data_IF_148077129773
#
_entry.id   IF_148077129773
#
_cell.length_a   1.000
_cell.length_b   1.000
_cell.length_c   1.000
_cell.angle_alpha   90.00
_cell.angle_beta   90.00
_cell.angle_gamma   90.00
#
_symmetry.space_group_name_H-M   'P 1'
#
loop_
_entity.id
_entity.type
_entity.pdbx_description
1 polymer ?
#
# COMPACT_ATOMS: atom_id res chain seq x y z
N UNK A 1 -12.88 -27.71 4.25
CA UNK A 1 -11.85 -26.98 3.15
C UNK A 1 -11.58 -26.02 2.68
N UNK A 2 -12.80 -25.12 2.03
CA UNK A 2 -12.61 -23.54 2.02
C UNK A 2 -12.37 -22.81 2.89
N UNK A 3 -12.88 -23.21 4.22
CA UNK A 3 -12.71 -21.95 5.13
C UNK A 3 -10.92 -22.00 5.61
N UNK A 4 -10.35 -22.82 5.50
CA UNK A 4 -9.28 -23.17 6.05
C UNK A 4 -8.35 -22.74 5.35
N UNK A 5 -8.04 -22.34 3.72
CA UNK A 5 -7.86 -22.20 2.54
C UNK A 5 -7.97 -20.36 3.28
N UNK A 6 -9.01 -20.27 3.49
CA UNK A 6 -9.02 -18.52 3.53
C UNK A 6 -8.58 -17.85 5.14
N UNK A 7 -8.32 -18.88 5.88
CA UNK A 7 -7.39 -18.26 6.71
C UNK A 7 -5.97 -18.54 6.86
N UNK A 8 -5.37 -19.46 6.24
CA UNK A 8 -4.00 -19.53 6.10
C UNK A 8 -3.59 -18.60 4.76
N UNK A 9 -4.68 -18.08 3.93
CA UNK A 9 -4.07 -16.83 2.82
C UNK A 9 -4.18 -15.80 3.50
N UNK A 10 -4.84 -15.35 4.12
CA UNK A 10 -5.24 -13.90 4.80
C UNK A 10 -3.37 -13.58 5.96
N UNK A 11 -3.42 -14.86 6.92
CA UNK A 11 -1.77 -14.72 7.51
C UNK A 11 -0.92 -14.31 6.34
N UNK A 12 -0.81 -15.35 5.67
CA UNK A 12 0.42 -14.92 4.55
C UNK A 12 -0.07 -13.56 3.79
N UNK A 13 -0.69 -13.33 3.90
CA UNK A 13 -1.01 -11.79 2.68
C UNK A 13 -0.81 -10.49 3.83
N UNK A 14 -1.12 -10.96 4.94
CA UNK A 14 -0.28 -10.22 5.95
C UNK A 14 1.13 -10.21 6.75
N UNK A 15 1.49 -11.38 6.22
CA UNK A 15 3.13 -11.62 6.44
C UNK A 15 4.09 -10.97 4.98
N UNK A 16 3.34 -10.86 4.36
CA UNK A 16 3.68 -10.24 2.94
C UNK A 16 3.88 -9.08 2.84
N UNK A 17 2.85 -8.41 3.23
CA UNK A 17 2.89 -6.81 3.32
C UNK A 17 3.86 -6.47 4.75
N UNK A 18 3.83 -6.92 5.84
CA UNK A 18 5.16 -6.63 6.36
C UNK A 18 5.94 -6.47 6.44
N UNK A 19 6.49 -7.99 5.83
CA UNK A 19 8.06 -8.15 5.19
C UNK A 19 8.33 -7.26 4.08
N UNK A 20 7.06 -6.30 3.27
CA UNK A 20 7.52 -5.74 2.23
C UNK A 20 7.95 -4.26 2.48
N UNK A 21 6.65 -4.21 3.55
CA UNK A 21 7.03 -3.08 4.67
C UNK A 21 8.59 -2.59 4.90
N UNK A 22 8.73 -3.66 5.54
CA UNK A 22 10.16 -3.72 6.61
C UNK A 22 10.98 -3.52 5.70
N UNK A 23 10.62 -3.59 4.37
CA UNK A 23 11.54 -3.87 3.45
C UNK A 23 12.37 -2.46 2.67
N UNK A 24 10.80 -1.77 3.01
CA UNK A 24 10.70 -0.70 2.07
C UNK A 24 10.55 -0.89 0.70
N UNK A 25 9.84 -2.51 0.43
CA UNK A 25 9.62 -2.80 -1.34
C UNK A 25 8.28 -2.36 -1.40
N UNK A 26 8.72 -0.97 -1.97
CA UNK A 26 7.40 -0.39 -2.76
C UNK A 26 6.46 -1.16 -4.09
N UNK A 27 7.78 -1.69 -4.73
CA UNK A 27 6.53 -2.87 -5.71
C UNK A 27 5.93 -3.80 -5.38
N UNK A 28 6.58 -4.36 -4.20
CA UNK A 28 5.60 -5.67 -3.78
C UNK A 28 4.13 -5.61 -3.05
N UNK A 29 4.28 -4.18 -2.47
CA UNK A 29 3.76 -3.45 -1.91
C UNK A 29 2.77 -2.85 -2.61
N UNK A 30 2.48 -2.40 -3.82
CA UNK A 30 2.30 -2.01 -5.28
C UNK A 30 1.24 -3.00 -5.65
N UNK A 31 2.13 -4.35 -5.90
CA UNK A 31 1.38 -5.21 -6.41
C UNK A 31 0.12 -5.55 -5.42
N UNK A 32 0.61 -5.61 -4.29
CA UNK A 32 -0.84 -6.11 -3.47
C UNK A 32 -1.64 -5.23 -2.96
N UNK A 33 -1.65 -4.03 -3.21
CA UNK A 33 -2.32 -3.28 -3.22
C UNK A 33 -3.49 -3.10 -4.63
N UNK A 34 -2.91 -3.45 -5.59
CA UNK A 34 -3.54 -3.06 -7.22
C UNK A 34 -4.52 -4.73 -6.77
N UNK A 35 -3.80 -5.70 -6.22
CA UNK A 35 -4.37 -7.08 -5.83
C UNK A 35 -6.03 -6.64 -4.84
N UNK A 36 -5.84 -5.33 -4.23
CA UNK A 36 -7.30 -5.16 -3.50
C UNK A 36 -6.66 -5.33 -2.11
N UNK A 37 -5.57 -5.28 -1.60
CA UNK A 37 -4.50 -5.60 -0.29
C UNK A 37 -4.85 -4.16 0.44
N UNK A 38 -6.29 -3.80 1.12
CA UNK A 38 -6.10 -2.38 1.89
C UNK A 38 -4.87 -2.47 2.89
N UNK A 39 -4.56 -3.26 3.92
CA UNK A 39 -3.28 -3.11 4.28
C UNK A 39 -1.94 -2.69 3.57
N UNK A 40 -2.08 -3.30 2.54
CA UNK A 40 -0.50 -3.06 1.37
C UNK A 40 -0.93 -1.83 0.81
N UNK A 41 -2.41 -1.22 0.52
CA UNK A 41 -2.11 0.12 0.15
C UNK A 41 -2.00 1.24 1.50
N UNK A 42 -2.68 1.14 2.39
CA UNK A 42 -1.75 1.47 3.44
C UNK A 42 -0.29 1.78 4.09
N UNK A 43 0.20 0.87 3.97
CA UNK A 43 1.94 0.64 4.06
C UNK A 43 2.36 1.68 2.40
N UNK A 44 1.88 1.41 1.27
CA UNK A 44 2.81 1.95 0.28
C UNK A 44 2.09 3.69 -0.11
N UNK A 45 1.21 3.98 0.83
CA UNK A 45 0.71 5.50 0.99
C UNK A 45 1.81 5.86 2.02
N UNK A 46 2.43 5.18 3.15
CA UNK A 46 2.68 5.51 4.21
C UNK A 46 4.24 5.87 3.45
N UNK A 47 4.60 4.51 3.13
CA UNK A 47 6.07 4.99 2.65
C UNK A 47 6.59 5.26 1.57
N UNK A 48 5.69 5.58 0.64
CA UNK A 48 5.52 6.63 -0.62
C UNK A 48 5.44 8.26 -0.02
N UNK A 49 4.87 8.14 1.36
CA UNK A 49 5.02 9.82 1.56
C UNK A 49 6.50 10.16 2.18
N UNK A 50 6.81 9.20 3.51
CA UNK A 50 8.00 8.93 3.96
C UNK A 50 9.69 9.17 2.73
N UNK A 51 9.32 8.91 1.78
CA UNK A 51 10.41 8.90 0.58
C UNK A 51 9.56 10.24 -0.84
N UNK A 52 8.85 10.86 -0.11
CA UNK A 52 8.69 12.05 -0.91
C UNK A 52 8.40 11.17 -2.70
N UNK A 53 7.33 10.40 -2.32
CA UNK A 53 7.02 9.44 -4.12
C UNK A 53 6.09 10.05 -4.30
N UNK A 54 5.80 11.31 -5.04
CA UNK A 54 5.10 12.14 -5.52
C UNK A 54 3.78 11.35 -6.35
N UNK A 55 4.38 10.63 -7.84
CA UNK A 55 4.73 9.62 -8.77
C UNK A 55 3.72 8.72 -8.09
N UNK A 56 4.26 7.70 -6.85
CA UNK A 56 3.00 6.88 -6.51
C UNK A 56 2.24 7.15 -5.60
N UNK A 57 2.08 8.46 -4.57
CA UNK A 57 0.51 8.93 -3.80
C UNK A 57 0.37 9.66 -5.34
N UNK A 58 0.30 10.17 -6.09
CA UNK A 58 -0.42 10.82 -7.55
C UNK A 58 -1.37 9.61 -8.06
N UNK A 59 -0.61 8.37 -8.44
CA UNK A 59 -1.28 7.29 -8.80
C UNK A 59 -2.33 6.22 -8.42
N UNK A 60 -2.24 6.71 -7.26
CA UNK A 60 -3.08 5.77 -5.81
C UNK A 60 -4.05 7.19 -5.95
N UNK A 61 -4.42 8.84 -5.61
CA UNK A 61 -5.15 9.51 -6.03
C UNK A 61 -5.77 9.40 -6.80
N UNK A 62 -5.03 9.03 -8.97
CA UNK A 62 -6.00 8.99 -9.67
C UNK A 62 -6.72 7.66 -9.28
N UNK A 63 -6.79 6.35 -8.79
CA UNK A 63 -7.50 5.59 -8.86
C UNK A 63 -8.66 5.95 -7.87
N UNK A 64 -8.37 7.09 -7.03
CA UNK A 64 -9.73 7.37 -5.95
C UNK A 64 -9.16 7.26 -4.59
N UNK A 65 -8.31 6.71 -4.68
CA UNK A 65 -7.87 6.91 -2.91
C UNK A 65 -7.51 7.96 -2.26
N UNK A 66 -8.40 8.62 -1.68
CA UNK A 66 -8.36 9.99 -0.47
C UNK A 66 -7.13 9.95 -0.27
N UNK A 67 -7.02 9.30 0.98
CA UNK A 67 -5.59 9.11 1.79
C UNK A 67 -4.19 9.47 0.72
N UNK A 68 -4.15 9.39 0.03
CA UNK A 68 -2.93 9.12 -0.85
C UNK A 68 -2.89 10.84 -1.39
N UNK A 69 -4.31 11.25 -2.01
CA UNK A 69 -4.71 12.41 -2.18
C UNK A 69 -4.25 13.81 -1.47
N UNK A 70 -4.63 13.02 -0.34
CA UNK A 70 -4.39 14.26 1.14
C UNK A 70 -3.06 14.38 1.42
N UNK A 71 -2.21 13.26 1.31
CA UNK A 71 -0.78 13.29 1.54
C UNK A 71 0.00 13.95 0.46
N UNK A 72 -0.40 13.44 -0.65
CA UNK A 72 0.13 14.36 -2.27
C UNK A 72 -0.13 15.49 -1.78
N UNK A 73 -0.84 16.40 -1.55
CA UNK A 73 -1.48 17.69 -1.13
C UNK A 73 -0.81 18.54 -0.12
N UNK A 74 -0.71 17.64 0.99
CA UNK A 74 0.53 18.14 1.93
C UNK A 74 1.70 18.57 1.52
N UNK A 75 2.51 17.11 1.03
CA UNK A 75 3.66 17.32 0.44
C UNK A 75 3.95 18.24 -0.75
N UNK A 76 3.46 18.92 -1.76
CA UNK A 76 3.14 19.81 -2.70
C UNK A 76 2.79 21.24 -2.19
N UNK A 77 2.48 21.51 -1.02
CA UNK A 77 1.90 23.15 -0.32
C UNK A 77 3.19 23.08 0.17
N UNK A 78 4.44 22.16 0.64
CA UNK A 78 5.45 23.04 1.29
C UNK A 78 6.82 23.49 0.57
#
# INVERSE_FOLDING_TARGET
MRRLAETGNSDAADELVQLASEQGDLEELRRLSDGGNATATDELIQLATEQENLEELRRLAAQGNTTAAEQLAELVDD
#
